data_IF_570802319445
#
_entry.id   IF_570802319445
#
_cell.length_a   1.000
_cell.length_b   1.000
_cell.length_c   1.000
_cell.angle_alpha   90.00
_cell.angle_beta   90.00
_cell.angle_gamma   90.00
#
_symmetry.space_group_name_H-M   'P 1'
#
loop_
_entity.id
_entity.type
_entity.pdbx_description
1 polymer ?
#
# COMPACT_ATOMS: atom_id res chain seq x y z
N UNK A 1 20.20 -1.75 -28.34
CA UNK A 1 20.90 -1.47 -27.44
C UNK A 1 19.44 -2.08 -26.09
N UNK A 2 19.78 -2.92 -25.69
CA UNK A 2 18.45 -3.39 -24.34
C UNK A 2 19.19 -2.48 -23.24
N UNK A 3 17.80 -1.93 -22.62
CA UNK A 3 17.63 -1.09 -21.96
C UNK A 3 17.88 -1.43 -20.28
N UNK A 4 18.51 -2.78 -20.26
CA UNK A 4 19.08 -3.61 -19.05
C UNK A 4 17.55 -3.85 -18.31
N UNK A 5 16.80 -4.08 -18.46
CA UNK A 5 15.43 -4.56 -17.91
C UNK A 5 15.52 -6.17 -17.70
N UNK A 6 15.63 -6.42 -16.64
CA UNK A 6 16.14 -7.93 -16.16
C UNK A 6 14.44 -8.67 -15.34
N UNK A 7 13.38 -7.62 -15.34
CA UNK A 7 12.03 -8.02 -15.34
C UNK A 7 10.52 -7.28 -15.75
N UNK A 8 9.38 -7.42 -16.13
CA UNK A 8 8.34 -6.71 -16.51
C UNK A 8 7.35 -7.50 -15.75
N UNK A 9 6.09 -6.65 -15.36
CA UNK A 9 5.13 -6.82 -14.80
C UNK A 9 4.33 -5.83 -15.48
N UNK A 10 2.95 -5.99 -15.62
CA UNK A 10 1.96 -5.80 -16.05
C UNK A 10 0.91 -6.02 -15.54
N UNK A 11 -0.17 -5.13 -15.60
CA UNK A 11 -1.68 -5.53 -15.20
C UNK A 11 -2.89 -5.72 -16.32
N UNK A 12 -2.83 -7.34 -16.90
CA UNK A 12 -3.18 -8.13 -17.82
C UNK A 12 -4.71 -7.39 -17.61
N UNK A 13 -5.35 -6.93 -19.28
CA UNK A 13 -6.78 -7.09 -19.33
C UNK A 13 -7.50 -8.66 -19.80
N UNK A 14 -6.59 -9.96 -19.84
CA UNK A 14 -6.75 -11.03 -19.86
C UNK A 14 -5.83 -12.04 -19.58
N UNK A 15 -5.55 -12.27 -18.36
CA UNK A 15 -4.43 -13.40 -17.53
C UNK A 15 -3.83 -14.33 -18.44
N UNK A 16 -5.38 -15.14 -19.65
CA UNK A 16 -4.82 -15.81 -20.26
C UNK A 16 -4.33 -15.69 -21.34
N UNK A 17 -4.27 -14.71 -21.84
CA UNK A 17 -3.45 -13.79 -23.14
C UNK A 17 -2.41 -13.63 -23.02
N UNK A 18 -1.75 -13.32 -21.42
CA UNK A 18 -0.56 -12.92 -21.48
C UNK A 18 0.63 -14.26 -21.05
N UNK A 19 -0.20 -15.13 -20.69
CA UNK A 19 0.09 -16.78 -20.46
C UNK A 19 1.28 -16.86 -21.52
N UNK A 20 0.40 -16.92 -22.50
CA UNK A 20 1.17 -17.41 -24.03
C UNK A 20 2.32 -16.30 -24.51
N UNK A 21 2.84 -15.22 -23.94
CA UNK A 21 3.77 -15.10 -23.61
C UNK A 21 5.04 -15.11 -22.72
N UNK A 22 4.58 -15.78 -21.73
CA UNK A 22 5.74 -16.29 -20.66
C UNK A 22 5.39 -15.37 -19.54
N UNK A 23 4.28 -14.66 -19.25
CA UNK A 23 4.08 -14.08 -18.08
C UNK A 23 3.15 -15.09 -17.38
N UNK A 24 3.57 -15.09 -16.15
CA UNK A 24 2.62 -15.54 -14.91
C UNK A 24 1.86 -14.75 -13.94
N UNK A 25 0.73 -15.24 -13.02
CA UNK A 25 0.27 -14.40 -12.05
C UNK A 25 0.57 -14.63 -10.83
N UNK A 26 1.74 -13.33 -10.83
CA UNK A 26 2.29 -13.31 -9.49
C UNK A 26 1.36 -13.12 -7.65
N UNK A 27 0.25 -12.41 -7.88
CA UNK A 27 -0.13 -11.64 -7.39
C UNK A 27 -1.90 -12.13 -6.98
N UNK A 28 -2.62 -11.54 -5.85
CA UNK A 28 -3.66 -12.19 -5.78
C UNK A 28 -4.00 -10.69 -4.65
N UNK A 29 -4.66 -9.93 -5.46
CA UNK A 29 -5.38 -8.59 -4.25
C UNK A 29 -6.60 -9.40 -3.16
N UNK A 30 -6.09 -9.38 -2.48
CA UNK A 30 -7.59 -9.82 -1.21
C UNK A 30 -8.27 -8.63 -1.07
N UNK A 31 -9.19 -8.97 -1.56
CA UNK A 31 -10.63 -7.61 -1.47
C UNK A 31 -12.00 -8.84 -0.28
N UNK A 32 -12.01 -8.20 0.48
CA UNK A 32 -13.28 -8.31 1.69
C UNK A 32 -14.37 -7.01 1.19
N UNK A 33 -15.90 -7.64 1.08
CA UNK A 33 -17.05 -6.96 1.74
C UNK A 33 -16.72 -6.81 2.83
N UNK A 34 -16.99 -5.79 3.86
CA UNK A 34 -17.57 -5.56 5.17
C UNK A 34 -18.47 -4.96 5.39
N UNK A 35 -19.76 -5.24 6.24
CA UNK A 35 -20.81 -4.81 6.53
C UNK A 35 -20.33 -3.73 7.81
N UNK A 36 -21.17 -2.91 7.92
CA UNK A 36 -20.64 -1.98 8.89
C UNK A 36 -20.98 -3.01 10.08
N UNK A 37 -21.93 -3.93 10.49
CA UNK A 37 -22.28 -4.94 11.69
C UNK A 37 -21.01 -5.71 11.55
N UNK A 38 -20.12 -6.06 10.35
CA UNK A 38 -18.87 -6.42 11.37
C UNK A 38 -17.28 -6.28 11.67
N UNK A 39 -17.78 -4.79 11.71
CA UNK A 39 -16.93 -3.73 12.80
C UNK A 39 -17.15 -3.93 13.85
N UNK A 40 -15.99 -4.58 14.51
CA UNK A 40 -15.75 -5.04 16.21
C UNK A 40 -15.85 -3.42 16.97
N UNK A 41 -16.78 -3.16 17.34
CA UNK A 41 -17.04 -2.27 18.84
C UNK A 41 -16.26 -2.30 19.68
N UNK A 42 -15.85 -3.56 20.45
CA UNK A 42 -15.45 -4.25 21.54
C UNK A 42 -14.19 -4.21 21.58
N UNK A 43 -13.46 -4.05 20.38
CA UNK A 43 -12.06 -3.50 20.04
C UNK A 43 -11.74 -2.39 20.69
N UNK A 44 -11.20 -2.06 21.55
CA UNK A 44 -10.48 -0.59 22.65
C UNK A 44 -9.39 -0.13 21.93
N UNK A 45 -9.39 1.02 21.52
CA UNK A 45 -7.81 1.61 20.74
C UNK A 45 -7.16 1.68 21.83
N UNK A 46 -5.72 1.17 21.21
CA UNK A 46 -4.77 1.13 21.95
C UNK A 46 -4.29 2.42 22.29
N UNK A 47 -4.67 2.91 23.47
CA UNK A 47 -4.11 4.26 23.70
C UNK A 47 -2.86 5.22 23.14
N UNK A 48 -1.58 4.03 23.30
CA UNK A 48 -0.49 3.95 22.66
C UNK A 48 -0.22 4.87 20.90
N UNK A 49 -1.20 4.17 20.91
CA UNK A 49 -1.38 4.86 19.11
C UNK A 49 -2.24 6.19 18.47
N UNK A 50 -1.67 6.98 18.18
CA UNK A 50 -2.45 8.23 17.96
C UNK A 50 -2.64 7.97 16.28
N UNK A 51 -3.72 8.72 15.89
CA UNK A 51 -4.52 8.83 14.44
C UNK A 51 -4.77 9.91 14.14
N UNK A 52 -4.06 10.52 12.58
CA UNK A 52 -3.99 11.90 12.64
C UNK A 52 -4.44 11.48 10.65
N UNK A 53 -4.82 12.66 10.46
CA UNK A 53 -4.71 12.91 8.54
C UNK A 53 -3.50 13.01 8.02
N UNK A 54 -2.88 12.61 6.95
CA UNK A 54 -1.47 12.82 6.46
C UNK A 54 -1.64 14.11 5.85
N UNK A 55 -0.57 14.40 5.97
CA UNK A 55 -0.33 16.08 5.18
C UNK A 55 1.16 15.29 4.74
N UNK A 56 0.77 15.87 3.28
CA UNK A 56 2.15 15.36 2.02
C UNK A 56 3.23 16.05 2.70
N UNK A 57 3.52 17.58 2.79
CA UNK A 57 4.29 18.17 2.80
C UNK A 57 5.52 17.51 4.29
N UNK A 58 4.70 17.60 5.40
CA UNK A 58 5.41 16.75 6.71
C UNK A 58 5.86 15.55 6.50
N UNK A 59 4.54 14.69 6.46
CA UNK A 59 4.75 13.31 6.76
C UNK A 59 5.24 12.49 5.58
N UNK A 60 5.76 12.72 4.44
CA UNK A 60 6.03 12.10 3.28
C UNK A 60 7.14 10.76 3.89
N UNK A 61 8.21 11.56 4.48
CA UNK A 61 9.22 10.70 4.92
C UNK A 61 8.82 9.87 6.06
N UNK A 62 7.83 9.78 7.26
CA UNK A 62 7.48 9.05 7.69
C UNK A 62 6.46 7.82 7.03
N UNK A 63 6.02 8.02 5.78
CA UNK A 63 5.18 7.42 5.58
C UNK A 63 6.05 6.24 4.46
N UNK A 64 6.93 6.70 3.68
CA UNK A 64 8.22 6.41 3.08
C UNK A 64 8.76 5.14 4.01
N UNK A 65 9.39 5.35 5.45
CA UNK A 65 9.63 4.76 6.29
C UNK A 65 8.53 3.42 6.62
N UNK A 66 7.53 3.54 6.85
CA UNK A 66 6.33 2.45 6.54
C UNK A 66 6.56 1.79 5.18
N UNK A 67 6.84 1.96 4.42
CA UNK A 67 6.62 1.75 2.85
C UNK A 67 7.94 0.56 2.54
N UNK A 68 8.87 1.25 2.95
CA UNK A 68 10.07 0.68 3.28
C UNK A 68 10.17 -0.56 4.44
N UNK A 69 9.99 -0.59 5.12
CA UNK A 69 9.65 -1.61 6.39
C UNK A 69 8.94 -2.87 5.93
N UNK A 70 7.46 -2.47 5.12
CA UNK A 70 6.65 -3.39 4.58
C UNK A 70 7.06 -3.84 3.12
N UNK A 71 8.62 -3.31 2.60
CA UNK A 71 9.06 -3.99 1.12
C UNK A 71 9.78 -4.93 2.24
N UNK A 72 10.68 -4.92 3.18
CA UNK A 72 11.80 -5.19 3.84
C UNK A 72 10.97 -7.05 4.39
N UNK A 73 10.00 -6.61 4.77
CA UNK A 73 9.14 -7.64 5.58
C UNK A 73 8.69 -8.56 4.88
N UNK A 74 7.65 -7.84 3.98
CA UNK A 74 7.06 -8.53 3.05
C UNK A 74 7.49 -8.74 1.13
N UNK A 75 8.05 -10.11 0.91
CA UNK A 75 9.23 -10.42 -0.75
C UNK A 75 7.76 -9.65 -1.64
N UNK A 76 6.59 -9.43 -1.68
CA UNK A 76 5.99 -9.22 -2.47
C UNK A 76 5.15 -7.96 -3.30
N UNK A 77 5.58 -6.99 -2.68
CA UNK A 77 5.40 -5.63 -2.86
C UNK A 77 5.59 -4.61 -4.00
N UNK A 78 4.72 -4.68 -4.92
CA UNK A 78 5.81 -3.92 -6.47
C UNK A 78 6.18 -3.25 -5.94
N UNK A 79 7.88 -3.24 -5.93
CA UNK A 79 8.99 -2.18 -6.25
C UNK A 79 9.30 -1.24 -4.92
N UNK A 80 10.27 -1.06 -5.49
CA UNK A 80 11.13 0.34 -4.53
C UNK A 80 10.05 1.65 -4.68
N UNK A 81 9.22 1.99 -5.78
CA UNK A 81 8.86 2.89 -6.25
C UNK A 81 7.40 3.48 -5.96
N UNK A 82 7.04 3.05 -4.57
CA UNK A 82 5.85 3.22 -3.73
C UNK A 82 5.95 4.75 -3.70
N UNK A 83 7.18 5.58 -3.51
CA UNK A 83 6.83 7.34 -3.48
C UNK A 83 6.06 7.75 -4.62
N UNK A 84 6.44 7.07 -5.98
CA UNK A 84 5.58 8.08 -7.42
C UNK A 84 3.82 7.60 -6.98
N UNK A 85 3.45 6.21 -6.44
CA UNK A 85 2.04 5.48 -6.15
C UNK A 85 1.55 6.52 -5.09
N UNK A 86 2.73 6.78 -4.05
CA UNK A 86 2.03 7.39 -2.87
C UNK A 86 1.38 8.40 -3.26
N UNK A 87 1.98 9.38 -3.73
CA UNK A 87 2.02 10.88 -4.89
C UNK A 87 0.49 10.61 -5.36
N UNK A 88 0.80 9.83 -6.40
CA UNK A 88 -0.73 10.21 -7.21
C UNK A 88 -1.95 9.34 -6.29
N UNK A 89 -1.75 8.43 -4.99
CA UNK A 89 -2.92 7.73 -4.25
C UNK A 89 -3.08 9.11 -3.34
N UNK A 90 -2.09 9.85 -2.70
CA UNK A 90 -2.67 11.06 -1.90
C UNK A 90 -3.45 12.05 -2.29
N UNK A 91 -3.12 12.24 -3.34
CA UNK A 91 -4.24 13.40 -4.40
C UNK A 91 -5.34 12.38 -4.32
N UNK A 92 -5.92 11.69 -4.49
CA UNK A 92 -6.95 11.10 -4.84
C UNK A 92 -8.22 10.18 -3.95
N UNK A 93 -7.27 9.71 -2.49
CA UNK A 93 -7.51 8.96 -1.59
C UNK A 93 -7.54 10.03 0.12
N UNK A 94 -8.58 9.54 0.64
CA UNK A 94 -8.12 10.00 2.11
C UNK A 94 -6.95 9.07 2.81
N UNK A 95 -6.10 9.75 3.06
CA UNK A 95 -5.13 9.14 4.08
C UNK A 95 -5.21 9.15 5.49
N UNK A 96 -4.61 8.15 6.35
CA UNK A 96 -4.40 8.35 7.57
C UNK A 96 -3.60 7.86 8.14
N UNK A 97 -2.51 8.54 8.94
CA UNK A 97 -1.29 8.05 9.64
C UNK A 97 -1.60 7.60 11.24
N UNK A 98 -0.60 6.11 11.48
CA UNK A 98 -0.55 5.81 13.14
C UNK A 98 1.00 5.95 13.28
N UNK A 99 0.80 6.10 14.79
CA UNK A 99 1.82 6.37 15.08
C UNK A 99 2.15 6.17 16.24
N UNK A 100 3.03 5.56 16.84
CA UNK A 100 3.18 5.03 18.72
C UNK A 100 4.28 6.29 18.87
N UNK A 101 4.14 7.30 19.56
CA UNK A 101 4.92 8.39 19.99
C UNK A 101 5.36 9.04 18.29
N UNK A 102 6.95 9.17 18.41
CA UNK A 102 7.11 9.63 16.97
C UNK A 102 7.65 8.59 15.67
N UNK A 103 6.82 7.74 16.21
CA UNK A 103 7.42 6.23 15.27
C UNK A 103 6.29 6.03 14.74
N UNK A 104 6.45 6.19 13.09
CA UNK A 104 5.10 5.88 12.30
C UNK A 104 5.50 4.36 12.06
N UNK A 105 3.72 3.78 12.45
CA UNK A 105 3.51 2.29 12.75
C UNK A 105 2.54 1.64 11.24
N UNK A 106 2.05 2.47 11.00
CA UNK A 106 0.89 2.12 9.86
C UNK A 106 0.18 3.50 9.44
N UNK A 107 -0.48 2.95 7.71
CA UNK A 107 -1.32 3.92 7.25
C UNK A 107 -1.98 3.39 6.65
N UNK A 108 -3.59 3.89 6.48
CA UNK A 108 -4.71 2.98 5.94
C UNK A 108 -5.05 4.34 4.74
N UNK A 109 -5.49 4.18 3.96
CA UNK A 109 -5.97 4.77 2.36
C UNK A 109 -7.55 4.43 2.47
N UNK A 110 -8.19 5.65 1.82
CA UNK A 110 -9.28 4.58 1.28
C UNK A 110 -10.13 5.73 0.29
N UNK A 111 -10.85 5.53 -0.90
CA UNK A 111 -11.80 6.20 -2.20
C UNK A 111 -12.63 7.20 -0.74
N UNK A 112 -12.86 8.28 -1.22
CA UNK A 112 -14.44 9.19 -1.17
C UNK A 112 -15.60 8.79 -2.20
#
# INVERSE_FOLDING_TARGET
>A
KDDGYVYSALWPFEHKFYSNFGYASIEKAISYKIKPSNIRKDLQKDESISIRRYEPTKDFKKLNTIAQNAVNKYTRIVGKEDAWKLRSYAQRFKMYLFARGEVPVGYFCFKQ
#
